data_IF_197308692071
#
_entry.id   IF_197308692071
#
_cell.length_a   1.000
_cell.length_b   1.000
_cell.length_c   1.000
_cell.angle_alpha   90.00
_cell.angle_beta   90.00
_cell.angle_gamma   90.00
#
_symmetry.space_group_name_H-M   'P 1'
#
loop_
_entity.id
_entity.type
_entity.pdbx_description
1 polymer ?
#
# COMPACT_ATOMS: atom_id res chain seq x y z
N UNK A 1 11.76 17.84 -30.52
CA UNK A 1 11.64 16.94 -29.46
C UNK A 1 10.51 15.84 -29.42
N UNK A 2 10.92 14.55 -29.70
CA UNK A 2 9.82 13.46 -30.02
C UNK A 2 8.85 13.82 -29.18
N UNK A 3 7.43 14.09 -30.06
CA UNK A 3 6.54 13.77 -29.40
C UNK A 3 5.98 11.95 -28.48
N UNK A 4 6.35 11.71 -27.39
CA UNK A 4 6.59 10.59 -26.93
C UNK A 4 4.65 10.33 -26.12
N UNK A 5 3.99 9.75 -26.95
CA UNK A 5 3.01 9.01 -26.26
C UNK A 5 3.33 7.71 -25.49
N UNK A 6 2.75 7.94 -24.04
CA UNK A 6 2.58 7.66 -23.03
C UNK A 6 1.71 6.74 -22.25
N UNK A 7 1.93 5.22 -22.06
CA UNK A 7 0.94 4.41 -20.79
C UNK A 7 1.89 4.81 -19.39
N UNK A 8 1.27 4.74 -18.44
CA UNK A 8 1.75 4.60 -16.75
C UNK A 8 0.67 3.00 -16.35
N UNK A 9 1.15 2.27 -16.17
CA UNK A 9 0.73 1.58 -14.76
C UNK A 9 1.26 1.63 -13.48
N UNK A 10 0.31 2.27 -12.58
CA UNK A 10 1.10 2.52 -11.46
C UNK A 10 -0.09 1.90 -10.21
N UNK A 11 0.33 1.48 -9.19
CA UNK A 11 -0.38 1.08 -7.79
C UNK A 11 -1.45 2.37 -7.58
N UNK A 12 -2.50 1.74 -6.35
CA UNK A 12 -3.59 2.46 -6.18
C UNK A 12 -3.54 3.72 -5.14
N UNK A 13 -2.46 3.13 -4.29
CA UNK A 13 -2.33 4.69 -3.26
C UNK A 13 -1.43 6.00 -3.45
N UNK A 14 -0.80 6.26 -2.02
CA UNK A 14 -0.49 7.40 -2.26
C UNK A 14 1.45 7.30 -3.35
N UNK A 15 1.42 6.30 -3.35
CA UNK A 15 2.90 6.03 -3.71
C UNK A 15 3.21 5.65 -5.31
N UNK A 16 1.92 4.81 -5.64
CA UNK A 16 1.64 4.52 -7.06
C UNK A 16 1.04 5.95 -7.52
N UNK A 17 0.12 7.20 -7.31
CA UNK A 17 0.15 7.93 -7.13
C UNK A 17 1.22 9.00 -7.71
N UNK A 18 2.32 9.17 -6.59
CA UNK A 18 3.27 9.39 -6.41
C UNK A 18 4.62 9.89 -7.88
N UNK A 19 4.81 8.13 -7.63
CA UNK A 19 5.90 7.75 -9.06
C UNK A 19 5.08 8.02 -10.59
N UNK A 20 3.88 7.93 -10.37
CA UNK A 20 3.44 8.06 -11.78
C UNK A 20 3.53 9.56 -12.14
N UNK A 21 3.03 10.36 -11.66
CA UNK A 21 2.82 11.69 -11.87
C UNK A 21 4.28 12.25 -11.47
N UNK A 22 5.40 11.93 -10.86
CA UNK A 22 6.71 12.22 -10.59
C UNK A 22 7.04 11.90 -12.60
N UNK A 23 7.01 10.91 -12.67
CA UNK A 23 7.25 10.46 -13.88
C UNK A 23 7.06 11.11 -14.95
N UNK A 24 5.82 11.49 -15.10
CA UNK A 24 4.82 12.13 -15.96
C UNK A 24 5.61 13.66 -15.71
N UNK A 25 5.65 14.01 -15.21
CA UNK A 25 5.97 15.64 -15.15
C UNK A 25 7.69 16.13 -15.56
N UNK A 26 8.27 14.93 -15.23
CA UNK A 26 9.81 15.15 -15.31
C UNK A 26 9.78 14.98 -17.15
N UNK A 27 9.60 13.16 -17.68
CA UNK A 27 9.44 13.19 -18.99
C UNK A 27 8.45 14.41 -20.37
N UNK A 28 8.15 15.15 -19.56
CA UNK A 28 6.70 15.78 -20.48
C UNK A 28 6.20 15.08 -21.66
N UNK A 29 5.48 13.85 -21.77
CA UNK A 29 5.13 13.27 -22.53
C UNK A 29 4.32 13.86 -23.65
N UNK A 30 4.00 13.84 -24.61
CA UNK A 30 2.96 14.44 -25.62
C UNK A 30 1.39 14.30 -24.98
N UNK A 31 1.24 13.32 -24.96
CA UNK A 31 0.52 12.65 -24.41
C UNK A 31 0.38 11.14 -23.28
N UNK A 32 -0.34 11.03 -22.29
CA UNK A 32 -0.27 10.22 -20.90
C UNK A 32 -1.51 9.36 -21.14
N UNK A 33 -1.62 8.08 -20.76
CA UNK A 33 -3.12 7.48 -20.12
C UNK A 33 -2.36 6.81 -18.78
N UNK A 34 -3.07 7.01 -17.76
CA UNK A 34 -3.02 6.17 -16.22
C UNK A 34 -3.39 4.91 -16.15
N UNK A 35 -3.07 3.94 -16.03
CA UNK A 35 -3.73 2.80 -15.29
C UNK A 35 -3.32 2.52 -13.89
N UNK A 36 -4.53 2.55 -13.27
CA UNK A 36 -4.80 2.13 -11.47
C UNK A 36 -4.78 0.84 -11.05
N UNK A 37 -3.94 0.14 -10.93
CA UNK A 37 -3.71 -1.80 -10.79
C UNK A 37 -3.57 -2.27 -8.97
N UNK A 38 -4.07 -2.76 -8.83
CA UNK A 38 -4.15 -3.42 -7.61
C UNK A 38 -2.81 -4.93 -8.35
N UNK A 39 -1.89 -5.21 -7.63
CA UNK A 39 -0.86 -6.39 -7.65
C UNK A 39 -1.49 -7.65 -8.61
N UNK A 40 -2.44 -7.99 -8.10
CA UNK A 40 -3.04 -9.41 -8.58
C UNK A 40 -3.71 -8.91 -10.18
N UNK A 41 -3.87 -7.65 -10.78
CA UNK A 41 -4.62 -7.37 -11.84
C UNK A 41 -3.12 -6.45 -12.36
N UNK A 42 -1.92 -6.51 -12.49
CA UNK A 42 -1.28 -6.22 -13.28
C UNK A 42 -1.15 -7.09 -14.65
N UNK A 43 -1.11 -8.34 -14.42
CA UNK A 43 -1.16 -9.18 -15.57
C UNK A 43 -2.04 -9.32 -16.98
N UNK A 44 -3.27 -8.66 -15.99
CA UNK A 44 -4.77 -8.42 -17.02
C UNK A 44 -4.15 -7.02 -17.61
N UNK A 45 -3.51 -6.00 -16.75
CA UNK A 45 -3.68 -4.68 -17.29
C UNK A 45 -2.34 -4.66 -18.91
N UNK A 46 -1.35 -5.13 -18.33
CA UNK A 46 -0.25 -5.78 -19.52
C UNK A 46 -0.69 -6.47 -20.57
N UNK A 47 -1.86 -7.79 -20.33
CA UNK A 47 -2.29 -8.26 -21.90
C UNK A 47 -3.40 -7.63 -22.60
N UNK A 48 -3.81 -6.33 -21.59
CA UNK A 48 -4.72 -5.14 -22.35
C UNK A 48 -4.01 -4.36 -23.09
N UNK A 49 -3.42 -4.19 -22.70
CA UNK A 49 -2.14 -3.08 -23.13
C UNK A 49 -1.67 -4.08 -25.04
N UNK A 50 -0.72 -5.37 -24.97
CA UNK A 50 -0.63 -6.12 -25.35
C UNK A 50 -1.47 -6.51 -26.74
N UNK A 51 -2.44 -5.98 -26.65
CA UNK A 51 -3.77 -6.72 -27.26
C UNK A 51 -4.10 -5.60 -27.94
N UNK A 52 -4.36 -4.14 -27.45
CA UNK A 52 -4.70 -2.78 -27.81
C UNK A 52 -4.27 -2.42 -29.30
N UNK A 53 -5.39 -2.11 -29.98
CA UNK A 53 -4.45 -1.54 -31.47
C UNK A 53 -3.91 0.28 -31.07
N UNK A 54 -3.71 0.63 -29.85
CA UNK A 54 -3.52 1.72 -29.46
C UNK A 54 -1.99 1.76 -29.84
N UNK A 55 -1.13 2.53 -30.56
CA UNK A 55 -0.06 3.03 -30.58
C UNK A 55 0.54 4.05 -29.58
N UNK A 56 1.73 3.56 -28.44
CA UNK A 56 2.30 4.70 -27.77
C UNK A 56 3.95 3.97 -28.29
N UNK A 57 4.90 5.39 -27.38
CA UNK A 57 6.06 4.74 -27.80
C UNK A 57 6.85 4.58 -26.53
N UNK A 58 6.24 4.79 -24.94
CA UNK A 58 6.45 3.91 -23.65
C UNK A 58 5.60 3.25 -22.79
N UNK A 59 5.95 2.58 -22.04
CA UNK A 59 5.13 1.76 -21.60
C UNK A 59 6.30 2.04 -19.55
N UNK A 60 5.81 2.70 -19.10
CA UNK A 60 6.05 3.03 -18.05
C UNK A 60 5.06 2.28 -16.52
N UNK A 61 5.67 1.15 -15.70
CA UNK A 61 5.36 0.44 -14.54
C UNK A 61 6.05 1.30 -13.29
N UNK A 62 4.87 1.61 -12.42
CA UNK A 62 5.66 2.10 -11.09
C UNK A 62 4.76 1.47 -9.88
N UNK A 63 5.48 1.45 -9.06
CA UNK A 63 5.28 0.48 -7.09
C UNK A 63 4.29 -0.33 -7.34
N UNK A 64 5.03 -1.79 -8.73
CA UNK A 64 3.93 -2.66 -8.49
C UNK A 64 5.01 -3.86 -8.60
N UNK A 65 4.78 -4.62 -7.65
CA UNK A 65 5.86 -5.89 -7.34
C UNK A 65 5.24 -7.20 -8.28
N UNK A 66 5.60 -8.12 -8.92
CA UNK A 66 4.63 -9.21 -9.65
C UNK A 66 5.15 -9.81 -8.42
N UNK A 67 3.57 -11.02 -8.68
CA UNK A 67 3.44 -12.10 -8.46
C UNK A 67 4.00 -13.58 -9.09
N UNK A 68 4.63 -14.36 -8.09
CA UNK A 68 5.40 -15.41 -8.44
C UNK A 68 4.86 -16.42 -9.69
N UNK A 69 3.11 -16.43 -9.06
CA UNK A 69 2.30 -16.84 -9.99
C UNK A 69 1.92 -16.65 -11.65
N UNK A 70 2.29 -15.37 -11.79
CA UNK A 70 2.30 -14.73 -13.19
C UNK A 70 3.43 -14.03 -13.22
N UNK A 71 4.80 -13.66 -13.06
CA UNK A 71 5.76 -12.89 -13.77
C UNK A 71 6.03 -13.62 -15.37
N UNK A 72 5.89 -14.75 -14.78
CA UNK A 72 6.32 -15.65 -16.50
C UNK A 72 5.54 -14.98 -17.60
N UNK A 73 4.24 -14.87 -17.40
CA UNK A 73 3.25 -13.97 -17.90
C UNK A 73 3.45 -12.70 -18.69
N UNK A 74 3.35 -12.03 -17.31
CA UNK A 74 3.82 -10.55 -17.86
C UNK A 74 5.48 -10.32 -18.15
N UNK A 75 6.39 -11.00 -18.09
CA UNK A 75 7.44 -11.12 -18.82
C UNK A 75 6.66 -11.48 -20.57
N UNK A 76 5.93 -12.26 -20.68
CA UNK A 76 6.04 -12.51 -22.55
C UNK A 76 5.02 -11.59 -22.65
N UNK A 77 4.43 -10.90 -21.89
CA UNK A 77 3.52 -9.82 -22.81
C UNK A 77 3.97 -8.57 -22.55
N UNK A 78 5.15 -7.86 -21.72
CA UNK A 78 5.95 -6.83 -22.06
C UNK A 78 7.05 -7.26 -23.31
N UNK A 79 7.32 -8.65 -23.48
CA UNK A 79 7.99 -8.64 -24.89
C UNK A 79 7.41 -8.49 -26.31
N UNK A 80 5.87 -8.93 -26.09
CA UNK A 80 5.27 -8.53 -27.13
C UNK A 80 5.04 -7.27 -26.94
N UNK A 81 5.01 -6.28 -26.58
CA UNK A 81 4.86 -5.48 -26.17
C UNK A 81 6.17 -4.37 -26.97
N UNK A 82 7.15 -5.14 -26.67
CA UNK A 82 7.90 -4.05 -26.92
C UNK A 82 8.48 -4.52 -28.37
N UNK A 83 8.33 -5.84 -28.80
CA UNK A 83 8.67 -6.13 -30.13
C UNK A 83 7.68 -6.02 -31.32
N UNK A 84 5.95 -5.78 -30.95
CA UNK A 84 5.58 -5.52 -32.28
C UNK A 84 4.39 -4.00 -31.99
N UNK A 85 5.19 -3.31 -30.86
CA UNK A 85 4.46 -1.62 -30.85
C UNK A 85 6.09 -1.35 -31.03
N UNK A 86 7.09 -1.74 -30.35
CA UNK A 86 8.57 -0.66 -30.75
C UNK A 86 8.31 -0.02 -29.11
N UNK A 87 7.37 -0.13 -28.19
CA UNK A 87 7.56 0.94 -27.03
C UNK A 87 8.78 0.46 -26.01
N UNK A 88 8.92 1.54 -25.79
CA UNK A 88 10.48 1.10 -24.26
C UNK A 88 9.46 1.07 -23.25
N UNK A 89 10.06 0.06 -22.18
CA UNK A 89 9.25 -0.28 -20.99
C UNK A 89 10.25 0.45 -20.16
N UNK A 90 9.86 0.53 -18.96
CA UNK A 90 10.51 1.07 -17.91
C UNK A 90 9.86 0.65 -16.75
N UNK A 91 10.17 0.26 -14.91
CA UNK A 91 9.89 -0.38 -14.31
C UNK A 91 10.68 0.36 -12.99
N UNK A 92 9.80 0.77 -12.02
CA UNK A 92 10.22 1.36 -10.92
C UNK A 92 9.32 0.97 -9.73
N UNK A 93 10.23 -0.11 -8.82
CA UNK A 93 9.99 -0.29 -7.77
C UNK A 93 10.71 -0.37 -6.28
N UNK A 94 9.70 -0.50 -5.69
CA UNK A 94 10.50 -0.67 -4.17
C UNK A 94 10.44 -2.33 -3.47
N UNK A 95 9.58 -2.89 -3.70
CA UNK A 95 9.31 -4.09 -3.46
C UNK A 95 10.37 -5.07 -3.38
N UNK A 96 10.63 -6.75 -3.04
CA UNK A 96 11.32 -7.20 -2.54
C UNK A 96 10.95 -8.43 -3.75
N UNK A 97 11.61 -8.15 -4.55
CA UNK A 97 11.99 -9.22 -5.95
C UNK A 97 13.02 -10.28 -5.78
N UNK A 98 12.73 -11.24 -6.94
CA UNK A 98 13.54 -12.70 -7.14
C UNK A 98 14.46 -11.99 -7.68
N UNK A 99 15.55 -12.36 -7.26
CA UNK A 99 17.12 -11.55 -8.44
C UNK A 99 17.01 -12.39 -10.16
N UNK A 100 16.39 -14.01 -9.91
CA UNK A 100 16.37 -14.30 -11.43
C UNK A 100 15.35 -13.30 -12.55
N UNK A 101 14.18 -12.82 -11.38
CA UNK A 101 12.76 -12.35 -12.24
C UNK A 101 13.85 -10.91 -12.94
N UNK A 102 14.59 -10.23 -11.82
CA UNK A 102 14.99 -8.83 -12.43
C UNK A 102 15.73 -9.11 -13.68
N UNK A 103 16.99 -10.17 -13.51
CA UNK A 103 17.64 -10.73 -14.52
C UNK A 103 16.88 -11.07 -16.04
N UNK A 104 15.82 -11.31 -15.65
CA UNK A 104 15.16 -12.20 -17.20
C UNK A 104 14.07 -10.72 -17.80
N UNK A 105 13.68 -10.18 -16.80
CA UNK A 105 13.35 -8.45 -17.34
C UNK A 105 14.64 -7.82 -18.26
N UNK A 106 15.39 -7.72 -17.68
CA UNK A 106 16.52 -6.78 -18.10
C UNK A 106 17.24 -7.47 -19.04
N UNK A 107 17.46 -8.51 -19.08
CA UNK A 107 17.70 -9.26 -20.88
C UNK A 107 16.60 -8.88 -21.96
N UNK A 108 15.46 -8.52 -21.58
CA UNK A 108 14.41 -8.29 -22.41
C UNK A 108 14.88 -6.96 -22.83
N UNK A 109 15.33 -6.14 -22.19
CA UNK A 109 15.88 -5.03 -22.50
C UNK A 109 14.69 -4.16 -21.47
N UNK A 110 14.00 -4.46 -20.50
CA UNK A 110 13.56 -3.36 -19.58
C UNK A 110 14.18 -2.71 -19.16
N UNK A 111 13.86 -1.73 -18.52
CA UNK A 111 14.84 -0.44 -17.78
C UNK A 111 14.06 -0.71 -15.95
N UNK A 112 14.82 -1.59 -15.71
CA UNK A 112 14.21 -2.12 -14.37
C UNK A 112 15.22 -1.29 -13.22
N UNK A 113 14.31 -0.54 -12.29
CA UNK A 113 14.97 0.08 -11.25
C UNK A 113 14.29 -0.63 -9.78
N UNK A 114 15.01 -1.03 -9.20
CA UNK A 114 14.42 -1.54 -8.06
C UNK A 114 15.39 -1.61 -6.59
N UNK A 115 14.57 -0.83 -5.67
CA UNK A 115 15.43 -0.46 -4.47
C UNK A 115 14.28 -0.34 -3.26
N UNK A 116 14.68 -1.28 -2.49
CA UNK A 116 13.90 -1.73 -1.13
C UNK A 116 14.26 -0.61 0.11
N UNK A 117 14.83 0.41 -0.06
CA UNK A 117 14.98 1.40 1.18
C UNK A 117 14.11 2.71 0.97
N UNK A 118 13.66 2.66 -0.82
CA UNK A 118 12.85 3.84 -0.16
C UNK A 118 12.01 3.84 -1.25
N UNK A 119 10.74 4.51 -0.98
CA UNK A 119 9.18 4.44 -1.69
C UNK A 119 9.53 4.63 -3.22
N UNK A 120 8.67 3.66 -3.93
CA UNK A 120 8.67 4.16 -5.49
C UNK A 120 8.83 5.32 -6.28
N UNK A 121 8.13 6.54 -5.29
CA UNK A 121 8.30 7.84 -5.88
C UNK A 121 9.80 8.30 -6.19
N UNK A 122 10.43 7.89 -4.85
CA UNK A 122 11.98 8.25 -4.86
C UNK A 122 12.73 7.27 -6.13
N UNK A 123 12.31 6.56 -5.75
CA UNK A 123 13.79 5.18 -6.97
C UNK A 123 12.87 5.95 -8.49
N UNK A 124 11.92 6.62 -8.42
CA UNK A 124 11.68 7.47 -10.03
C UNK A 124 12.01 9.11 -9.80
N UNK A 125 12.23 9.30 -8.64
CA UNK A 125 12.96 11.24 -8.41
C UNK A 125 14.57 10.48 -9.27
N UNK A 126 15.46 9.48 -8.33
CA UNK A 126 16.73 9.53 -8.15
C UNK A 126 17.23 8.75 -9.80
N UNK A 127 16.56 8.14 -10.32
CA UNK A 127 16.65 7.59 -11.59
C UNK A 127 16.29 8.39 -12.92
N UNK A 128 15.85 9.50 -12.42
CA UNK A 128 15.45 10.74 -13.57
C UNK A 128 16.48 11.86 -13.72
N UNK A 129 17.44 11.93 -12.65
CA UNK A 129 17.96 12.74 -12.68
C UNK A 129 17.85 14.23 -12.66
N UNK A 130 16.41 14.77 -11.82
CA UNK A 130 15.95 15.62 -11.81
C UNK A 130 16.27 16.95 -10.99
N UNK A 131 16.58 18.03 -10.84
CA UNK A 131 16.79 19.06 -9.87
C UNK A 131 15.55 19.76 -9.13
N UNK A 132 14.08 19.63 -10.20
CA UNK A 132 13.97 19.77 -9.50
C UNK A 132 12.94 19.63 -8.10
N UNK A 133 12.82 20.67 -7.43
CA UNK A 133 12.28 21.02 -6.09
C UNK A 133 10.65 20.12 -5.82
N UNK A 134 9.61 20.82 -6.96
CA UNK A 134 8.75 19.69 -6.30
C UNK A 134 8.73 18.70 -6.40
N UNK A 135 9.51 17.53 -7.60
CA UNK A 135 9.59 16.50 -7.73
C UNK A 135 10.60 15.68 -5.82
N UNK A 136 11.48 16.36 -5.64
CA UNK A 136 12.21 16.60 -4.50
C UNK A 136 11.56 16.10 -3.22
N UNK A 137 10.51 17.43 -2.93
CA UNK A 137 9.45 17.56 -1.82
C UNK A 137 8.57 16.48 -2.16
N UNK A 138 7.59 16.08 -3.23
CA UNK A 138 6.88 14.94 -3.48
C UNK A 138 7.82 13.69 -2.88
N UNK A 139 8.78 13.65 -3.44
CA UNK A 139 9.71 12.17 -2.82
C UNK A 139 9.56 12.01 -1.89
N UNK A 140 9.96 13.52 -1.05
CA UNK A 140 10.40 13.23 0.11
C UNK A 140 8.82 13.26 1.33
N UNK A 141 8.09 13.51 0.68
CA UNK A 141 6.73 13.47 1.43
C UNK A 141 5.97 12.21 1.58
N UNK A 142 5.70 12.30 0.05
CA UNK A 142 5.25 9.80 -0.22
C UNK A 142 6.07 9.46 0.28
N UNK A 143 7.71 9.12 0.66
CA UNK A 143 8.22 8.40 1.34
C UNK A 143 8.13 8.55 2.59
N UNK A 144 7.85 9.21 3.20
CA UNK A 144 7.60 9.67 4.89
C UNK A 144 6.31 8.79 5.27
N UNK A 145 5.30 9.00 4.56
CA UNK A 145 3.77 8.74 3.94
C UNK A 145 3.81 6.77 4.06
N UNK A 146 4.87 6.66 3.05
CA UNK A 146 5.12 5.10 2.76
C UNK A 146 5.49 3.94 3.43
N UNK A 147 6.63 4.59 4.06
CA UNK A 147 7.61 3.83 4.96
C UNK A 147 6.90 4.00 6.48
N UNK A 148 5.50 4.74 7.31
CA UNK A 148 4.78 5.16 8.05
C UNK A 148 5.74 5.84 9.42
N UNK A 149 6.74 6.75 8.40
CA UNK A 149 7.44 7.31 9.58
C UNK A 149 7.29 8.91 9.90
N UNK A 150 6.35 9.87 8.97
CA UNK A 150 5.41 10.88 8.95
C UNK A 150 6.64 12.12 9.35
N UNK A 151 7.74 11.99 8.98
CA UNK A 151 8.64 12.87 9.84
C UNK A 151 8.64 14.25 8.37
N UNK A 152 7.61 13.96 7.37
CA UNK A 152 7.14 15.47 6.67
C UNK A 152 6.19 15.86 6.69
N UNK A 153 6.16 17.20 7.16
CA UNK A 153 4.91 18.02 7.08
C UNK A 153 3.75 17.73 6.14
N UNK A 154 4.30 17.81 4.60
CA UNK A 154 2.87 17.37 3.78
C UNK A 154 2.62 15.93 3.84
N UNK A 155 3.37 14.96 4.40
CA UNK A 155 3.00 13.83 4.12
C UNK A 155 1.17 12.99 4.34
N UNK A 156 0.82 14.23 5.61
CA UNK A 156 -0.43 13.82 6.48
C UNK A 156 -1.53 14.41 5.37
N UNK A 157 -1.24 15.59 5.01
CA UNK A 157 -2.30 15.50 3.68
C UNK A 157 -2.19 15.10 2.08
N UNK A 158 -1.46 14.62 1.66
CA UNK A 158 -1.11 13.58 0.38
C UNK A 158 -2.12 12.39 0.86
N UNK A 159 -1.48 11.55 2.36
CA UNK A 159 -2.14 10.33 2.06
C UNK A 159 -3.60 10.50 2.60
N UNK A 160 -4.29 11.60 2.68
CA UNK A 160 -5.38 11.49 2.86
C UNK A 160 -5.95 11.69 1.73
N UNK A 161 -5.62 12.42 1.77
CA UNK A 161 -6.16 13.08 -0.17
C UNK A 161 -6.35 12.08 -1.07
N UNK A 162 -5.20 11.38 -1.04
CA UNK A 162 -5.48 10.31 -2.49
C UNK A 162 -6.01 8.88 -1.57
N UNK A 163 -6.33 8.50 -0.17
CA UNK A 163 -6.68 7.10 0.29
C UNK A 163 -7.87 7.58 0.61
N UNK A 164 -8.65 8.59 0.40
CA UNK A 164 -9.99 8.53 1.63
C UNK A 164 -10.80 8.62 0.05
N UNK A 165 -10.61 9.04 -1.52
CA UNK A 165 -11.80 8.69 -1.78
C UNK A 165 -11.77 7.70 -3.35
N UNK A 166 -12.87 7.45 -3.29
CA UNK A 166 -13.12 6.05 -3.92
C UNK A 166 -13.12 5.98 -5.94
N UNK A 167 -12.50 4.35 -5.68
CA UNK A 167 -12.76 4.09 -7.29
C UNK A 167 -11.68 5.10 -7.98
N UNK A 168 -11.61 4.51 -9.76
CA UNK A 168 -11.02 5.25 -10.41
C UNK A 168 -10.95 6.42 -11.34
N UNK A 169 -12.12 7.22 -11.30
CA UNK A 169 -12.49 8.71 -11.30
C UNK A 169 -11.81 9.52 -10.41
N UNK A 170 -11.41 8.94 -9.26
CA UNK A 170 -11.09 9.44 -8.07
C UNK A 170 -9.75 9.47 -8.29
N UNK A 171 -8.87 8.53 -8.21
CA UNK A 171 -7.61 8.46 -8.67
C UNK A 171 -7.10 9.23 -9.77
N UNK A 172 -7.83 9.32 -11.21
CA UNK A 172 -7.81 9.92 -12.07
C UNK A 172 -7.75 11.50 -11.31
N UNK A 173 -8.44 12.02 -11.36
CA UNK A 173 -8.71 13.18 -10.50
C UNK A 173 -7.56 13.91 -10.22
N UNK A 174 -7.23 12.88 -8.77
CA UNK A 174 -5.85 13.45 -7.50
C UNK A 174 -5.00 13.55 -9.06
N UNK A 175 -4.77 12.03 -9.45
CA UNK A 175 -3.31 12.51 -10.09
C UNK A 175 -3.51 13.07 -11.35
N UNK A 176 -4.31 13.72 -11.88
CA UNK A 176 -4.13 15.00 -12.64
C UNK A 176 -4.01 16.79 -12.11
N UNK A 177 -4.31 16.36 -10.49
CA UNK A 177 -3.54 17.54 -9.42
C UNK A 177 -2.34 17.58 -9.71
N UNK A 178 -2.11 16.23 -9.13
CA UNK A 178 -0.50 15.53 -8.76
C UNK A 178 0.76 16.33 -10.45
N UNK A 179 0.19 15.97 -11.83
CA UNK A 179 0.66 15.99 -12.59
C UNK A 179 0.58 17.83 -12.87
N UNK A 180 -0.72 18.32 -13.00
CA UNK A 180 -0.61 19.68 -13.22
C UNK A 180 0.12 20.94 -12.13
N UNK A 181 -0.23 20.55 -11.07
CA UNK A 181 -0.15 21.60 -9.96
C UNK A 181 1.21 22.05 -10.41
N UNK A 182 1.34 23.41 -10.37
CA UNK A 182 2.70 24.47 -10.87
C UNK A 182 4.00 24.40 -9.71
N UNK A 183 3.40 24.13 -8.25
CA UNK A 183 4.34 24.48 -7.44
C UNK A 183 3.88 22.38 -6.25
N UNK A 184 4.75 22.59 -5.50
CA UNK A 184 3.94 21.69 -4.06
C UNK A 184 3.20 22.16 -3.50
N UNK A 185 3.63 23.50 -3.53
CA UNK A 185 2.27 24.41 -2.51
C UNK A 185 1.00 24.42 -2.96
N UNK A 186 0.88 24.98 -4.21
CA UNK A 186 -0.21 24.24 -5.43
C UNK A 186 -0.99 22.35 -5.37
N UNK A 187 0.11 21.74 -4.54
CA UNK A 187 -0.76 20.25 -4.77
C UNK A 187 -1.16 20.70 -3.25
N UNK A 188 -0.65 20.81 -2.29
CA UNK A 188 -1.23 20.78 -0.89
C UNK A 188 -2.11 21.77 -0.40
N UNK A 189 -2.30 22.41 -0.96
CA UNK A 189 -3.59 23.81 -1.28
C UNK A 189 -4.67 22.24 -1.63
N UNK A 190 -4.45 21.99 -2.98
CA UNK A 190 -5.40 21.44 -3.64
C UNK A 190 -5.56 20.26 -2.87
N UNK A 191 -5.13 19.69 -1.95
CA UNK A 191 -5.22 18.60 -1.41
C UNK A 191 -5.86 18.85 0.73
N UNK A 192 -6.09 20.19 0.76
CA UNK A 192 -6.02 20.75 2.43
C UNK A 192 -7.64 20.01 2.79
N UNK A 193 -8.90 20.71 1.62
CA UNK A 193 -10.17 20.88 2.34
C UNK A 193 -10.74 19.44 2.17
N UNK A 194 -9.97 18.27 1.26
CA UNK A 194 -10.04 16.92 1.60
C UNK A 194 -9.19 16.16 2.41
N UNK A 195 -8.32 16.94 3.07
CA UNK A 195 -7.77 16.37 3.95
C UNK A 195 -8.05 16.72 5.30
N UNK A 196 -8.75 17.65 5.75
CA UNK A 196 -8.99 18.14 6.78
C UNK A 196 -10.24 17.36 6.88
N UNK A 197 -11.61 17.22 5.89
CA UNK A 197 -12.62 16.60 6.18
C UNK A 197 -12.59 15.07 6.35
N UNK A 198 -11.60 14.40 5.74
CA UNK A 198 -10.93 13.36 6.49
C UNK A 198 -10.41 13.10 7.42
N UNK A 199 -10.09 14.15 8.33
CA UNK A 199 -9.09 13.79 9.49
C UNK A 199 -10.45 13.98 10.20
N UNK A 200 -11.17 14.85 10.37
CA UNK A 200 -12.46 15.49 11.42
C UNK A 200 -13.01 14.06 10.80
N UNK A 201 -13.26 13.40 10.23
CA UNK A 201 -13.77 12.15 10.35
C UNK A 201 -13.23 10.70 10.94
N UNK A 202 -11.94 10.90 10.70
CA UNK A 202 -10.80 10.10 11.60
C UNK A 202 -10.64 9.88 12.74
N UNK A 203 -10.88 11.66 13.56
CA UNK A 203 -10.94 12.03 15.04
C UNK A 203 -12.16 11.51 15.14
N UNK A 204 -13.11 11.66 15.03
CA UNK A 204 -14.73 10.80 15.60
C UNK A 204 -14.60 9.47 15.49
N UNK A 205 -14.27 9.19 14.53
CA UNK A 205 -13.88 7.27 14.50
C UNK A 205 -13.22 6.60 15.41
N UNK A 206 -12.35 7.03 15.52
CA UNK A 206 -11.05 7.29 16.63
C UNK A 206 -11.52 7.12 18.13
N UNK A 207 -12.57 8.52 18.44
CA UNK A 207 -12.90 7.95 19.78
C UNK A 207 -14.34 7.49 19.66
N UNK A 208 -14.85 7.33 18.73
CA UNK A 208 -15.86 6.01 18.82
C UNK A 208 -14.89 4.67 19.02
N UNK A 209 -13.94 4.27 18.15
CA UNK A 209 -13.16 3.51 18.26
C UNK A 209 -12.55 2.79 20.02
N UNK A 210 -11.97 4.10 20.46
CA UNK A 210 -11.02 4.36 21.77
C UNK A 210 -12.39 3.60 22.52
N UNK A 211 -13.65 4.19 22.63
CA UNK A 211 -14.55 3.46 24.11
C UNK A 211 -15.07 2.25 23.33
N UNK A 212 -15.44 1.50 22.29
CA UNK A 212 -15.78 0.21 21.68
C UNK A 212 -14.09 -0.50 21.99
N UNK A 213 -13.09 -0.01 22.19
CA UNK A 213 -12.14 -0.97 22.49
C UNK A 213 -11.95 -1.77 23.88
N UNK A 214 -11.57 -2.68 23.73
CA UNK A 214 -11.74 -4.28 25.23
C UNK A 214 -10.12 -4.12 25.65
N UNK A 215 -9.56 -3.95 26.73
CA UNK A 215 -7.91 -4.23 27.06
C UNK A 215 -8.12 -6.04 27.91
N UNK A 216 -7.39 -6.66 27.54
CA UNK A 216 -7.26 -7.52 28.02
C UNK A 216 -5.98 -8.09 28.59
N UNK A 217 -5.60 -8.38 29.54
CA UNK A 217 -3.99 -9.10 29.85
C UNK A 217 -4.08 -10.46 30.06
N UNK A 218 -3.11 -10.68 29.35
CA UNK A 218 -2.67 -12.51 28.75
C UNK A 218 -1.22 -12.53 29.13
N UNK A 219 -0.72 -12.85 30.30
CA UNK A 219 0.46 -13.72 30.47
C UNK A 219 1.66 -12.08 30.54
N UNK A 220 1.02 -11.40 30.87
CA UNK A 220 1.87 -9.81 31.00
C UNK A 220 1.88 -9.45 29.50
N UNK A 221 1.12 -9.51 28.48
CA UNK A 221 1.04 -9.20 27.58
C UNK A 221 -0.49 -8.10 27.71
N UNK A 222 -0.42 -6.74 27.56
CA UNK A 222 -1.68 -6.03 27.60
C UNK A 222 -1.76 -5.79 25.75
N UNK A 223 -3.26 -6.21 25.77
CA UNK A 223 -3.89 -6.35 24.29
C UNK A 223 -5.11 -5.48 24.41
N UNK A 224 -4.98 -4.41 22.75
CA UNK A 224 -6.60 -4.18 22.73
C UNK A 224 -7.13 -4.75 21.70
N UNK A 225 -8.13 -5.02 22.00
CA UNK A 225 -8.51 -5.43 20.86
C UNK A 225 -10.18 -4.76 20.50
N UNK A 226 -10.61 -4.94 19.23
CA UNK A 226 -11.39 -3.88 18.71
C UNK A 226 -12.02 -4.26 17.42
N UNK A 227 -13.52 -4.00 17.27
CA UNK A 227 -14.68 -4.55 15.85
C UNK A 227 -14.21 -3.31 15.41
N UNK A 228 -13.49 -3.22 13.97
CA UNK A 228 -14.16 -2.09 13.13
C UNK A 228 -15.26 -2.42 11.68
N UNK A 229 -16.41 -1.70 11.79
CA UNK A 229 -17.48 -1.77 11.10
C UNK A 229 -17.07 -0.62 9.86
N UNK A 230 -16.49 0.43 10.15
CA UNK A 230 -16.03 1.25 9.12
C UNK A 230 -15.22 1.54 8.27
N UNK A 231 -15.03 2.08 7.34
CA UNK A 231 -13.72 1.73 6.04
C UNK A 231 -13.48 3.02 6.28
N UNK A 232 -13.37 4.14 6.58
CA UNK A 232 -13.48 5.68 6.55
C UNK A 232 -12.02 6.18 7.52
N UNK A 233 -11.80 4.98 7.94
CA UNK A 233 -10.84 4.95 9.03
C UNK A 233 -9.65 3.99 8.77
N UNK A 234 -8.32 4.10 8.41
CA UNK A 234 -7.40 3.22 7.64
C UNK A 234 -7.40 2.00 9.36
N UNK A 235 -7.15 0.68 9.26
CA UNK A 235 -6.69 -0.06 9.91
C UNK A 235 -5.74 0.42 10.97
N UNK A 236 -3.96 0.34 10.37
CA UNK A 236 -3.10 0.68 10.29
C UNK A 236 -2.95 2.20 11.36
N UNK A 237 -3.95 3.41 10.93
CA UNK A 237 -4.41 4.33 12.01
C UNK A 237 -4.85 4.25 12.89
N UNK A 238 -6.13 2.79 12.70
CA UNK A 238 -6.95 2.94 14.03
C UNK A 238 -5.82 2.00 15.14
N UNK A 239 -5.23 1.33 14.48
CA UNK A 239 -4.24 0.07 15.70
C UNK A 239 -3.05 1.13 16.01
N UNK A 240 -2.27 1.80 15.32
CA UNK A 240 -1.44 2.60 16.17
C UNK A 240 -2.14 3.76 17.23
N UNK A 241 -3.09 4.29 16.56
CA UNK A 241 -3.84 5.24 17.58
C UNK A 241 -4.20 4.65 18.69
N UNK A 242 -4.70 3.50 18.79
CA UNK A 242 -5.32 2.56 20.20
C UNK A 242 -3.99 1.82 20.75
N UNK A 243 -3.08 2.13 20.10
CA UNK A 243 -1.80 1.62 20.68
C UNK A 243 -1.01 2.38 21.57
N UNK A 244 -1.33 3.58 20.83
CA UNK A 244 -0.46 4.63 21.90
C UNK A 244 -1.55 4.96 22.63
N UNK A 245 -3.14 5.11 22.81
CA UNK A 245 -3.55 5.84 23.80
C UNK A 245 -3.92 4.72 25.10
N UNK A 246 -3.89 3.26 24.68
CA UNK A 246 -3.96 2.25 25.77
C UNK A 246 -2.67 1.98 25.90
N UNK A 247 -1.88 2.10 25.34
CA UNK A 247 -0.27 1.85 26.17
C UNK A 247 0.13 0.33 25.92
N UNK A 248 -0.62 -0.28 24.61
CA UNK A 248 -1.06 -1.77 24.48
C UNK A 248 0.25 -2.71 23.68
N UNK A 249 0.95 -3.56 24.17
CA UNK A 249 1.90 -4.34 23.62
C UNK A 249 1.18 -4.68 22.05
N UNK A 250 -0.26 -5.45 22.29
CA UNK A 250 -0.67 -5.89 20.70
C UNK A 250 -1.78 -5.02 20.74
N UNK A 251 -2.41 -4.82 19.43
CA UNK A 251 -3.40 -4.33 19.21
C UNK A 251 -4.14 -5.21 18.10
N UNK A 252 -4.87 -5.71 18.06
CA UNK A 252 -5.81 -6.55 17.36
C UNK A 252 -7.10 -6.06 16.48
N UNK A 253 -7.28 -5.49 15.41
CA UNK A 253 -8.40 -5.03 14.71
C UNK A 253 -9.18 -6.19 13.77
N UNK A 254 -10.17 -6.54 14.44
CA UNK A 254 -11.11 -7.23 13.54
C UNK A 254 -12.47 -6.58 12.28
N UNK A 255 -12.02 -6.58 11.51
CA UNK A 255 -12.64 -6.22 10.71
C UNK A 255 -14.23 -6.58 9.60
N UNK A 256 -15.10 -5.96 9.59
CA UNK A 256 -16.49 -6.52 8.65
C UNK A 256 -16.29 -7.80 7.86
N UNK A 257 -15.40 -7.66 7.07
CA UNK A 257 -14.58 -8.41 5.82
C UNK A 257 -14.33 -10.30 7.00
N UNK A 258 -13.84 -9.74 8.10
CA UNK A 258 -13.55 -11.13 8.95
C UNK A 258 -12.40 -11.55 8.19
N UNK A 259 -11.23 -10.49 9.19
CA UNK A 259 -9.97 -10.72 9.07
C UNK A 259 -9.33 -10.44 10.33
N UNK A 260 -8.23 -10.75 11.00
CA UNK A 260 -7.95 -9.90 12.05
C UNK A 260 -6.54 -9.39 11.10
N UNK A 261 -6.32 -8.12 11.79
CA UNK A 261 -5.24 -7.30 11.39
C UNK A 261 -4.49 -7.05 13.03
N UNK A 262 -3.53 -7.61 12.80
CA UNK A 262 -2.27 -7.15 14.13
C UNK A 262 -1.65 -5.90 13.75
N UNK A 263 -1.04 -5.32 14.57
CA UNK A 263 -0.22 -4.38 15.12
C UNK A 263 0.45 -4.46 15.90
N UNK A 264 2.14 -4.49 16.76
CA UNK A 264 2.58 -4.98 17.58
C UNK A 264 4.15 -3.93 17.91
N UNK A 265 4.42 -3.34 19.42
CA UNK A 265 5.51 -2.46 19.67
C UNK A 265 6.64 -3.04 20.48
N UNK A 266 6.24 -4.41 20.78
CA UNK A 266 7.03 -5.37 21.19
C UNK A 266 7.04 -7.07 21.17
N UNK A 267 5.92 -7.62 20.45
CA UNK A 267 5.34 -8.99 20.07
C UNK A 267 5.76 -9.34 18.93
N UNK A 268 6.34 -10.37 18.41
CA UNK A 268 6.14 -10.91 16.89
C UNK A 268 4.96 -11.52 16.66
N UNK A 269 4.05 -10.49 15.90
CA UNK A 269 2.83 -10.90 15.85
C UNK A 269 2.61 -11.72 14.04
N UNK A 270 3.78 -11.74 13.52
CA UNK A 270 3.45 -12.95 12.35
C UNK A 270 3.44 -14.27 12.96
N UNK A 271 3.99 -14.44 13.87
CA UNK A 271 3.75 -15.86 14.69
C UNK A 271 2.76 -16.96 14.79
N UNK A 272 1.74 -15.66 15.84
CA UNK A 272 0.44 -15.74 16.09
C UNK A 272 -0.64 -15.18 14.32
N UNK A 273 0.16 -14.73 13.50
CA UNK A 273 -0.73 -14.75 12.22
C UNK A 273 -0.91 -15.96 11.43
N UNK A 274 0.41 -16.28 11.50
CA UNK A 274 0.55 -18.13 11.09
C UNK A 274 -0.04 -19.00 11.52
N UNK A 275 0.24 -19.03 12.50
CA UNK A 275 -1.04 -20.14 13.68
C UNK A 275 -2.66 -19.62 13.28
N UNK A 276 -3.03 -18.92 12.60
CA UNK A 276 -4.11 -18.23 12.54
C UNK A 276 -4.47 -18.75 11.12
N UNK A 277 -3.24 -19.77 10.16
CA UNK A 277 -3.53 -19.30 8.91
C UNK A 277 -3.29 -17.87 7.89
N UNK A 278 -3.04 -17.08 8.22
CA UNK A 278 -2.24 -15.83 7.79
C UNK A 278 -0.66 -15.62 8.02
N UNK A 279 -0.26 -14.34 7.78
CA UNK A 279 1.41 -13.82 7.81
C UNK A 279 1.41 -12.11 7.78
N UNK A 280 2.88 -11.74 7.36
CA UNK A 280 2.90 -10.86 7.63
C UNK A 280 4.21 -10.60 8.20
N UNK A 281 4.60 -9.10 8.41
CA UNK A 281 6.10 -8.73 9.22
C UNK A 281 5.63 -9.04 10.75
N UNK A 282 6.74 -8.75 11.33
CA UNK A 282 7.03 -9.31 12.99
C UNK A 282 5.85 -8.11 13.84
N UNK A 283 5.74 -6.69 13.07
CA UNK A 283 5.29 -5.75 13.78
C UNK A 283 3.87 -5.69 13.26
N UNK A 284 3.40 -6.08 12.50
CA UNK A 284 2.57 -6.04 11.09
C UNK A 284 1.78 -6.70 10.21
N UNK A 285 1.17 -7.86 10.91
CA UNK A 285 0.54 -8.97 10.54
C UNK A 285 -1.25 -8.92 10.35
N UNK A 286 -1.72 -9.95 9.28
CA UNK A 286 -2.85 -10.06 9.11
C UNK A 286 -3.19 -12.14 8.90
N UNK A 287 -4.40 -12.13 9.37
CA UNK A 287 -5.27 -14.01 9.23
C UNK A 287 -6.53 -13.79 8.88
N UNK A 288 -6.91 -14.78 8.36
CA UNK A 288 -8.26 -14.56 7.52
C UNK A 288 -9.45 -15.33 8.78
N UNK A 289 -10.01 -15.31 8.67
CA UNK A 289 -10.81 -15.84 9.97
C UNK A 289 -11.23 -17.07 9.38
N UNK A 290 -11.40 -18.24 10.12
CA UNK A 290 -11.42 -19.81 9.79
C UNK A 290 -13.21 -19.47 9.03
N UNK A 291 -13.43 -20.41 7.79
CA UNK A 291 -14.62 -20.46 7.73
C UNK A 291 -16.39 -20.39 8.22
N UNK A 292 -16.19 -21.14 8.84
CA UNK A 292 -17.28 -21.02 9.85
C UNK A 292 -17.46 -19.18 10.47
N UNK A 293 -16.57 -19.08 11.14
CA UNK A 293 -16.63 -16.93 11.02
C UNK A 293 -16.95 -16.07 10.25
N UNK A 294 -16.26 -16.52 8.93
CA UNK A 294 -16.85 -15.90 8.04
C UNK A 294 -17.87 -16.24 7.76
N UNK A 295 -18.76 -17.20 7.67
CA UNK A 295 -19.99 -17.50 7.33
C UNK A 295 -20.91 -17.08 8.83
N UNK A 296 -20.71 -17.23 9.82
CA UNK A 296 -21.41 -15.99 11.11
C UNK A 296 -21.86 -14.78 10.61
N UNK A 297 -20.10 -14.03 10.33
CA UNK A 297 -20.15 -12.75 9.58
C UNK A 297 -21.14 -12.29 8.68
N UNK A 298 -21.19 -13.02 7.48
CA UNK A 298 -22.04 -12.85 6.39
C UNK A 298 -23.54 -13.46 6.75
N UNK A 299 -24.15 -14.08 7.63
CA UNK A 299 -25.66 -13.79 8.20
C UNK A 299 -25.51 -13.19 9.39
N UNK A 300 -24.76 -11.55 8.96
CA UNK A 300 -25.01 -10.76 10.54
C UNK A 300 -25.04 -10.92 11.73
N UNK A 301 -24.49 -12.61 12.23
CA UNK A 301 -24.20 -12.48 13.47
C UNK A 301 -22.99 -11.87 14.17
N UNK A 302 -23.12 -10.71 13.89
CA UNK A 302 -21.90 -10.09 14.37
C UNK A 302 -21.19 -10.20 16.07
N UNK A 303 -22.29 -10.51 16.81
CA UNK A 303 -21.37 -10.42 18.43
C UNK A 303 -21.01 -11.90 18.20
N UNK A 304 -21.75 -13.05 18.08
CA UNK A 304 -21.31 -14.19 17.98
C UNK A 304 -19.77 -14.64 17.65
N UNK A 305 -20.09 -13.92 16.35
CA UNK A 305 -18.85 -14.48 15.46
C UNK A 305 -17.93 -13.64 16.27
N UNK A 306 -17.73 -12.62 16.70
CA UNK A 306 -16.90 -11.55 17.28
C UNK A 306 -16.11 -12.32 18.49
N UNK A 307 -16.82 -12.65 19.43
CA UNK A 307 -16.68 -13.34 20.76
C UNK A 307 -15.84 -14.52 20.30
N UNK A 308 -16.54 -15.33 19.38
CA UNK A 308 -15.88 -16.77 18.79
C UNK A 308 -14.09 -16.25 18.22
N UNK A 309 -14.29 -15.28 17.78
CA UNK A 309 -12.79 -15.22 17.25
C UNK A 309 -11.90 -14.35 18.22
N UNK A 310 -12.17 -13.82 19.06
CA UNK A 310 -11.90 -13.28 20.47
C UNK A 310 -10.91 -14.50 20.53
N UNK A 311 -11.85 -15.40 21.53
CA UNK A 311 -11.79 -16.51 21.84
C UNK A 311 -10.60 -17.47 21.73
N UNK A 312 -10.70 -17.59 19.99
CA UNK A 312 -9.47 -18.25 19.56
C UNK A 312 -8.53 -17.76 19.21
N UNK A 313 -8.26 -16.46 19.15
CA UNK A 313 -7.12 -15.33 19.22
C UNK A 313 -6.15 -15.55 20.31
N UNK A 314 -7.12 -15.26 21.79
CA UNK A 314 -6.61 -14.97 23.09
C UNK A 314 -5.79 -17.09 22.86
N UNK A 315 -6.64 -17.88 22.69
CA UNK A 315 -5.80 -19.13 22.67
C UNK A 315 -4.66 -19.38 22.15
N UNK A 316 -4.71 -18.32 20.35
CA UNK A 316 -3.79 -18.99 20.01
C UNK A 316 -2.29 -18.24 20.99
N UNK A 317 -2.49 -16.71 21.45
CA UNK A 317 -1.84 -16.03 22.15
C UNK A 317 -1.07 -16.53 22.77
N UNK A 318 -1.84 -17.39 24.10
CA UNK A 318 -1.44 -18.11 25.15
C UNK A 318 -0.27 -19.37 24.56
N UNK A 319 -0.67 -19.68 23.54
CA UNK A 319 0.17 -20.93 22.57
C UNK A 319 1.16 -20.58 21.98
N UNK A 320 1.65 -19.56 21.63
CA UNK A 320 2.84 -18.82 20.88
C UNK A 320 3.61 -17.98 21.77
N UNK A 321 2.35 -17.16 22.59
CA UNK A 321 3.09 -16.56 23.88
C UNK A 321 3.84 -15.01 22.91
N UNK A 322 4.73 -14.45 23.71
CA UNK A 322 5.78 -13.19 23.39
C UNK A 322 6.60 -13.19 22.95
N UNK A 323 6.81 -13.58 21.50
CA UNK A 323 8.10 -13.43 21.19
C UNK A 323 8.65 -11.85 20.77
N UNK A 324 9.94 -11.52 21.77
CA UNK A 324 10.12 -10.09 21.36
C UNK A 324 10.81 -9.76 20.53
N UNK A 325 10.73 -8.84 19.59
CA UNK A 325 11.33 -8.40 18.33
C UNK A 325 13.57 -8.71 18.72
N UNK A 326 13.40 -7.86 19.48
CA UNK A 326 14.84 -8.29 19.97
C UNK A 326 15.75 -9.37 20.15
N UNK A 327 14.73 -10.51 20.28
CA UNK A 327 14.93 -12.05 19.82
C UNK A 327 15.50 -12.33 18.34
N UNK A 328 14.53 -11.91 17.49
CA UNK A 328 14.34 -11.69 15.94
C UNK A 328 15.69 -11.47 15.82
N UNK A 329 16.21 -10.11 15.92
CA UNK A 329 16.98 -9.45 15.31
C UNK A 329 18.64 -9.85 15.56
N UNK A 330 18.80 -11.41 16.26
CA UNK A 330 19.90 -11.83 16.52
C UNK A 330 20.30 -12.81 15.32
N UNK A 331 19.44 -12.84 14.89
CA UNK A 331 19.15 -14.46 14.09
C UNK A 331 19.18 -14.09 12.77
N UNK A 332 19.34 -13.14 12.03
CA UNK A 332 19.34 -12.46 10.68
C UNK A 332 20.39 -11.77 10.62
#
# INVERSE_FOLDING_TARGET
MRNVKLISITHTDLDGVGSSSLYIRNTKPESYKVIFVEPYQLLKAVKSIAKSDESFDELVITDIGPNASTIKEVERALEKISREKGARIRWFDHHIWNNEWKDDLIKQGVDLRVDENHCATEVVYRNLNTDDIFSYMLSKSVCSADLWIFNDWAAPFLVRFVGNGRGKKWLEYVHSIFVKSPSFETLIEASKNKAVEVFDREIELMGFYREKAEDINIEGIKLTFVFKSHNDLSTSMLAQYLMSVRNSDIVVVVDKRGKYEFRSKKCNVREIAFKLGGGGHPEASGAPFPSFLTLLMKMKLYGLAIDLAKKKFLNTVKEVSCIPFNVIKKEI
#
